data_IF_695408084896
#
_entry.id   IF_695408084896
#
_cell.length_a   1.000
_cell.length_b   1.000
_cell.length_c   1.000
_cell.angle_alpha   90.00
_cell.angle_beta   90.00
_cell.angle_gamma   90.00
#
_symmetry.space_group_name_H-M   'P 1'
#
loop_
_entity.id
_entity.type
_entity.pdbx_description
1 polymer ?
#
# COMPACT_ATOMS: atom_id res chain seq x y z
N UNK A 1 -15.65 14.03 -12.05
CA UNK A 1 -14.01 14.23 -11.70
C UNK A 1 -13.10 13.32 -12.93
N UNK A 2 -11.82 14.15 -13.56
CA UNK A 2 -11.44 13.60 -14.32
C UNK A 2 -10.29 12.51 -13.88
N UNK A 3 -9.88 11.40 -14.52
CA UNK A 3 -8.34 11.09 -13.68
C UNK A 3 -7.34 11.71 -13.38
N UNK A 4 -7.21 12.71 -14.61
CA UNK A 4 -5.88 13.65 -14.13
C UNK A 4 -6.05 14.69 -12.69
N UNK A 5 -7.23 14.99 -12.37
CA UNK A 5 -7.71 15.38 -11.50
C UNK A 5 -7.88 14.62 -9.96
N UNK A 6 -7.95 13.01 -9.96
CA UNK A 6 -7.81 12.46 -9.47
C UNK A 6 -6.88 12.29 -8.52
N UNK A 7 -5.37 12.14 -10.26
CA UNK A 7 -4.25 12.11 -9.78
C UNK A 7 -3.08 13.06 -9.25
N UNK A 8 -3.52 14.38 -9.15
CA UNK A 8 -3.01 15.76 -9.14
C UNK A 8 -2.80 15.90 -7.64
N UNK A 9 -3.91 15.03 -6.61
CA UNK A 9 -3.88 14.96 -5.39
C UNK A 9 -2.59 13.69 -4.94
N UNK A 10 -1.84 14.41 -3.82
CA UNK A 10 -1.27 12.50 -3.57
C UNK A 10 -1.76 11.92 -2.69
N UNK A 11 -1.76 10.83 -3.02
CA UNK A 11 -2.34 9.34 -2.45
C UNK A 11 -2.69 9.49 -0.85
N UNK A 12 -4.19 9.43 -0.06
CA UNK A 12 -4.05 9.60 1.35
C UNK A 12 -3.06 8.25 1.81
N UNK A 13 -3.22 7.26 1.24
CA UNK A 13 -1.61 6.03 1.90
C UNK A 13 -0.21 6.75 1.97
N UNK A 14 0.22 7.70 1.50
CA UNK A 14 1.43 8.03 1.40
C UNK A 14 1.65 9.26 2.76
N UNK A 15 0.57 10.06 2.81
CA UNK A 15 0.14 11.24 3.74
C UNK A 15 1.20 10.52 5.00
N UNK A 16 1.78 11.25 5.37
CA UNK A 16 2.86 11.11 6.71
C UNK A 16 2.12 10.90 8.15
N UNK A 17 0.67 11.44 8.06
CA UNK A 17 -0.36 11.35 8.88
C UNK A 17 -0.86 10.04 9.45
N UNK A 18 -1.14 9.75 10.49
CA UNK A 18 -1.89 8.43 11.16
C UNK A 18 -0.80 7.82 12.23
N UNK A 19 -1.80 6.74 13.17
CA UNK A 19 -1.17 6.04 14.02
C UNK A 19 -0.01 4.98 13.52
N UNK A 20 1.38 4.89 14.08
CA UNK A 20 2.08 4.23 13.88
C UNK A 20 2.86 4.44 12.38
N UNK A 21 2.88 5.67 11.99
CA UNK A 21 2.73 5.95 10.58
C UNK A 21 4.64 5.83 10.57
N UNK A 22 5.34 6.03 11.71
CA UNK A 22 6.70 5.57 11.13
C UNK A 22 6.91 3.89 10.96
N UNK A 23 6.18 3.15 10.95
CA UNK A 23 6.31 1.87 10.79
C UNK A 23 5.22 0.51 10.24
N UNK A 24 4.10 1.26 9.83
CA UNK A 24 2.71 1.02 8.63
C UNK A 24 2.63 2.66 8.43
N UNK A 25 2.57 2.30 6.95
CA UNK A 25 2.21 3.16 5.64
C UNK A 25 0.88 3.39 5.71
N UNK A 26 0.29 2.06 5.03
CA UNK A 26 -1.62 2.19 5.21
C UNK A 26 -2.50 0.76 6.20
N UNK A 27 -3.01 0.97 6.21
CA UNK A 27 -4.49 -0.20 6.62
C UNK A 27 -5.11 -0.04 5.80
N UNK A 28 -5.59 -1.14 4.85
CA UNK A 28 -6.75 -1.04 3.87
C UNK A 28 -7.56 -2.38 4.01
N UNK A 29 -8.95 -2.70 4.42
CA UNK A 29 -9.64 -3.26 3.91
C UNK A 29 -10.64 -3.54 3.03
N UNK A 30 -10.67 -4.79 2.28
CA UNK A 30 -11.64 -4.74 1.01
C UNK A 30 -12.71 -5.84 1.76
N UNK A 31 -13.55 -5.57 0.66
CA UNK A 31 -14.87 -6.88 0.78
C UNK A 31 -15.06 -7.34 -0.69
N UNK A 32 -15.40 -8.30 -0.67
CA UNK A 32 -16.22 -9.42 -2.02
C UNK A 32 -17.52 -9.45 -1.79
N UNK A 33 -18.33 -9.02 -2.99
CA UNK A 33 -19.43 -9.50 -2.90
C UNK A 33 -20.08 -9.98 -4.47
N UNK A 34 -21.20 -10.53 -4.69
CA UNK A 34 -21.69 -10.94 -5.92
C UNK A 34 -23.42 -10.70 -5.82
N UNK A 35 -23.67 -10.46 -6.61
CA UNK A 35 -25.44 -10.09 -7.03
C UNK A 35 -26.12 -11.84 -7.24
N UNK A 36 -26.76 -11.77 -6.55
CA UNK A 36 -28.00 -13.45 -6.97
C UNK A 36 -28.32 -13.66 -8.34
N UNK A 37 -28.74 -12.44 -9.04
CA UNK A 37 -29.32 -12.62 -9.97
C UNK A 37 -28.60 -12.54 -11.73
N UNK A 38 -27.14 -12.54 -11.04
CA UNK A 38 -26.37 -12.57 -12.03
C UNK A 38 -25.02 -13.79 -12.13
N UNK A 39 -24.39 -14.01 -13.51
CA UNK A 39 -23.68 -15.09 -13.24
C UNK A 39 -22.39 -14.85 -13.17
N UNK A 40 -21.26 -15.04 -11.82
CA UNK A 40 -20.52 -14.71 -11.86
C UNK A 40 -18.92 -14.06 -12.98
N UNK A 41 -18.79 -12.86 -12.95
CA UNK A 41 -17.75 -12.63 -13.88
C UNK A 41 -17.19 -13.21 -14.75
N UNK A 42 -16.70 -14.31 -13.84
CA UNK A 42 -15.42 -15.12 -14.82
C UNK A 42 -16.39 -15.75 -15.49
N UNK A 43 -17.86 -16.37 -15.25
CA UNK A 43 -18.37 -17.01 -16.26
C UNK A 43 -19.18 -16.69 -17.20
N UNK A 44 -19.75 -15.38 -16.76
CA UNK A 44 -20.53 -14.16 -17.21
C UNK A 44 -19.80 -13.65 -18.82
N UNK A 45 -20.94 -13.73 -19.98
CA UNK A 45 -20.36 -13.59 -20.98
C UNK A 45 -20.44 -11.92 -21.35
N UNK A 46 -19.66 -10.73 -21.81
CA UNK A 46 -19.99 -9.80 -22.31
C UNK A 46 -20.95 -8.72 -21.84
N UNK A 47 -22.34 -8.89 -23.01
CA UNK A 47 -23.52 -8.49 -22.78
C UNK A 47 -24.28 -8.74 -21.57
N UNK A 48 -23.52 -10.00 -20.74
CA UNK A 48 -23.82 -10.21 -19.03
C UNK A 48 -23.36 -9.27 -18.21
N UNK A 49 -21.96 -9.05 -17.88
CA UNK A 49 -21.18 -8.46 -17.60
C UNK A 49 -21.66 -6.56 -17.61
N UNK A 50 -21.51 -6.38 -18.73
CA UNK A 50 -22.50 -4.83 -19.39
C UNK A 50 -24.07 -4.85 -18.91
N UNK A 51 -24.86 -5.29 -18.29
CA UNK A 51 -26.13 -5.47 -17.44
C UNK A 51 -25.73 -5.52 -16.42
N UNK A 52 -24.56 -6.06 -15.41
CA UNK A 52 -24.60 -6.14 -14.30
C UNK A 52 -24.12 -4.90 -13.93
N UNK A 53 -22.94 -4.19 -14.68
CA UNK A 53 -22.13 -2.55 -14.52
C UNK A 53 -23.28 -1.84 -14.61
N UNK A 54 -24.11 -1.63 -15.37
CA UNK A 54 -25.24 -0.74 -15.72
C UNK A 54 -26.42 -0.64 -14.29
N UNK A 55 -26.45 -2.19 -13.62
CA UNK A 55 -27.31 -2.02 -12.57
C UNK A 55 -26.58 -1.86 -11.23
N UNK A 56 -25.50 -2.04 -11.17
CA UNK A 56 -24.57 -1.39 -10.16
C UNK A 56 -23.87 -0.62 -9.95
N UNK A 57 -23.75 0.52 -11.02
CA UNK A 57 -22.82 1.60 -10.99
C UNK A 57 -23.32 2.89 -10.65
N UNK A 58 -25.23 2.63 -11.25
CA UNK A 58 -25.27 4.11 -10.56
C UNK A 58 -25.98 4.03 -9.32
N UNK A 59 -25.77 3.10 -8.85
CA UNK A 59 -26.38 2.79 -7.46
C UNK A 59 -24.93 3.25 -6.71
N UNK A 60 -23.74 2.60 -7.07
CA UNK A 60 -22.47 3.26 -6.13
C UNK A 60 -22.31 4.33 -6.53
N UNK A 61 -22.48 5.30 -7.27
CA UNK A 61 -22.80 6.35 -7.85
C UNK A 61 -23.50 7.66 -6.45
N UNK A 62 -24.72 7.23 -6.20
CA UNK A 62 -25.03 7.53 -5.00
C UNK A 62 -25.43 7.75 -4.06
N UNK A 63 -24.14 6.44 -3.64
CA UNK A 63 -24.15 6.60 -2.01
C UNK A 63 -22.79 8.07 -1.94
N UNK A 64 -23.44 8.51 -0.60
CA UNK A 64 -22.94 9.83 0.26
C UNK A 64 -21.14 9.90 0.13
N UNK A 65 -20.68 8.32 0.55
CA UNK A 65 -19.31 8.90 0.06
C UNK A 65 -18.59 8.66 -0.95
N UNK A 66 -19.44 8.58 -2.27
CA UNK A 66 -19.24 8.84 -3.56
C UNK A 66 -19.47 9.87 -4.14
N UNK A 67 -19.75 10.97 -3.59
CA UNK A 67 -19.99 12.43 -3.88
C UNK A 67 -18.79 13.24 -4.79
N UNK A 68 -19.02 13.45 -5.68
CA UNK A 68 -18.12 14.14 -7.06
C UNK A 68 -17.19 12.91 -7.26
N UNK A 69 -17.40 11.54 -7.12
CA UNK A 69 -16.60 10.35 -7.61
C UNK A 69 -16.01 10.70 -8.83
N UNK A 70 -15.02 9.58 -9.13
CA UNK A 70 -14.57 9.49 -10.49
C UNK A 70 -15.24 8.14 -10.81
N UNK A 71 -15.79 7.87 -12.16
CA UNK A 71 -16.28 6.50 -12.64
C UNK A 71 -16.69 6.77 -13.80
N UNK A 72 -16.19 4.87 -14.46
CA UNK A 72 -15.56 5.10 -15.65
C UNK A 72 -15.70 3.40 -15.86
N UNK A 73 -16.27 3.24 -17.10
CA UNK A 73 -15.76 2.13 -17.76
C UNK A 73 -14.32 1.48 -18.07
N UNK A 74 -13.21 0.43 -17.66
CA UNK A 74 -12.34 0.13 -18.13
C UNK A 74 -12.37 -0.08 -19.02
N UNK A 75 -12.84 0.29 -20.36
CA UNK A 75 -12.27 0.35 -21.74
C UNK A 75 -11.82 1.70 -22.18
N UNK A 76 -12.98 2.56 -21.50
CA UNK A 76 -12.85 4.53 -21.85
C UNK A 76 -11.62 4.76 -21.45
N UNK A 77 -10.67 3.60 -20.13
CA UNK A 77 -9.27 4.18 -19.80
C UNK A 77 -8.68 3.95 -19.95
N UNK A 78 -7.53 4.70 -20.31
CA UNK A 78 -5.95 4.39 -21.08
C UNK A 78 -5.24 3.54 -20.51
N UNK A 79 -4.58 2.59 -20.76
CA UNK A 79 -3.79 2.08 -20.29
C UNK A 79 -2.62 2.21 -19.51
N UNK A 80 -2.08 3.78 -19.84
CA UNK A 80 -1.14 4.09 -18.83
C UNK A 80 -1.89 5.08 -17.42
N UNK A 81 -3.01 5.31 -17.54
CA UNK A 81 -3.98 5.47 -16.44
C UNK A 81 -4.45 4.97 -15.58
N UNK A 82 -5.02 3.22 -16.00
CA UNK A 82 -4.90 1.87 -15.21
C UNK A 82 -4.01 1.54 -14.94
N UNK A 83 -2.58 1.27 -15.39
CA UNK A 83 -1.09 1.72 -14.38
C UNK A 83 -0.75 2.60 -13.28
N UNK A 84 -1.05 3.61 -13.52
CA UNK A 84 -1.26 4.77 -12.36
C UNK A 84 -2.19 4.48 -11.16
N UNK A 85 -3.59 4.15 -11.56
CA UNK A 85 -4.18 3.57 -10.88
C UNK A 85 -3.76 1.68 -9.72
N UNK A 86 -3.13 1.46 -10.67
CA UNK A 86 -2.52 -0.12 -10.02
C UNK A 86 -1.36 0.61 -8.87
N UNK A 87 -0.46 1.44 -9.46
CA UNK A 87 0.60 2.02 -8.72
C UNK A 87 0.26 2.93 -7.47
N UNK A 88 -1.14 3.46 -7.85
CA UNK A 88 -1.60 4.20 -6.37
C UNK A 88 -2.67 3.19 -5.38
N UNK A 89 -2.38 1.90 -5.75
CA UNK A 89 -3.18 0.93 -5.02
C UNK A 89 -4.57 0.86 -4.86
N UNK A 90 -5.01 1.76 -6.03
CA UNK A 90 -6.33 2.17 -6.26
C UNK A 90 -7.53 0.60 -6.79
N UNK A 91 -6.61 0.16 -7.63
CA UNK A 91 -7.14 -0.96 -8.63
C UNK A 91 -6.23 -2.56 -8.48
N UNK A 92 -6.45 -3.65 -8.27
CA UNK A 92 -5.95 -4.37 -9.05
C UNK A 92 -5.27 -4.81 -10.45
N UNK A 93 -3.99 -5.33 -10.42
CA UNK A 93 -3.66 -5.70 -11.63
C UNK A 93 -4.45 -6.69 -12.84
N UNK A 94 -5.47 -7.07 -12.31
CA UNK A 94 -6.27 -8.04 -12.62
C UNK A 94 -7.36 -7.07 -13.54
N UNK A 95 -7.67 -6.34 -12.27
CA UNK A 95 -8.65 -5.13 -12.87
C UNK A 95 -8.25 -4.26 -13.94
N UNK A 96 -7.00 -3.76 -13.46
CA UNK A 96 -6.50 -3.35 -15.07
C UNK A 96 -6.65 -3.86 -16.20
N UNK A 97 -6.16 -5.37 -16.32
CA UNK A 97 -6.34 -6.07 -17.90
C UNK A 97 -7.73 -6.41 -18.18
N UNK A 98 -8.85 -6.06 -17.40
CA UNK A 98 -10.39 -5.94 -17.71
C UNK A 98 -10.67 -4.68 -18.56
N UNK A 99 -11.86 -5.06 -19.81
CA UNK A 99 -12.25 -3.90 -20.66
C UNK A 99 -13.96 -4.31 -20.33
N UNK A 100 -14.40 -4.01 -21.36
CA UNK A 100 -16.00 -4.03 -21.56
C UNK A 100 -16.90 -4.51 -20.69
N UNK A 101 -17.78 -4.22 -19.62
CA UNK A 101 -18.60 -4.77 -19.12
C UNK A 101 -17.85 -4.65 -17.79
N UNK A 102 -16.77 -4.23 -17.38
CA UNK A 102 -16.13 -3.89 -16.11
C UNK A 102 -15.53 -2.26 -16.09
N UNK A 103 -15.98 -1.74 -14.85
CA UNK A 103 -16.18 -0.54 -14.24
C UNK A 103 -15.47 -0.37 -13.08
N UNK A 104 -15.01 1.27 -12.78
CA UNK A 104 -14.30 1.21 -11.35
C UNK A 104 -15.39 2.99 -10.73
N UNK A 105 -15.78 3.22 -9.50
CA UNK A 105 -15.92 4.11 -8.82
C UNK A 105 -14.59 4.21 -7.67
N UNK A 106 -14.50 5.54 -7.68
CA UNK A 106 -13.35 6.26 -6.75
C UNK A 106 -14.04 7.33 -6.12
N UNK A 107 -13.89 7.45 -5.10
CA UNK A 107 -14.22 8.94 -4.00
C UNK A 107 -13.18 9.83 -4.42
N UNK A 108 -14.02 11.39 -4.16
CA UNK A 108 -12.49 12.47 -4.68
C UNK A 108 -11.42 12.41 -3.67
N UNK A 109 -11.41 11.64 -2.88
CA UNK A 109 -10.59 11.51 -1.83
C UNK A 109 -9.53 10.26 -2.41
N UNK A 110 -10.14 9.76 -3.55
CA UNK A 110 -8.89 8.10 -3.72
C UNK A 110 -9.24 6.99 -2.50
N UNK A 111 -10.08 7.48 -1.34
CA UNK A 111 -10.04 6.43 0.27
C UNK A 111 -10.99 5.24 -0.11
N UNK A 112 -11.36 5.45 -0.55
CA UNK A 112 -12.68 4.35 -1.53
C UNK A 112 -12.61 4.50 -2.80
N UNK A 113 -12.66 2.58 -2.95
CA UNK A 113 -12.58 2.41 -4.63
C UNK A 113 -13.47 1.56 -4.27
N UNK A 114 -14.60 0.91 -5.32
CA UNK A 114 -15.12 0.42 -6.15
C UNK A 114 -14.88 -0.22 -7.27
N UNK A 115 -14.30 -1.55 -7.48
CA UNK A 115 -13.94 -2.27 -8.84
C UNK A 115 -15.06 -3.11 -8.72
N UNK A 116 -16.02 -3.15 -10.57
CA UNK A 116 -17.09 -3.93 -10.70
C UNK A 116 -16.50 -4.69 -11.90
N UNK A 117 -17.39 -6.08 -11.63
CA UNK A 117 -16.97 -7.48 -12.39
C UNK A 117 -15.41 -7.43 -12.45
N UNK A 118 -14.84 -7.43 -11.82
CA UNK A 118 -13.42 -7.98 -11.18
C UNK A 118 -13.28 -9.41 -11.41
N UNK A 119 -12.77 -10.26 -10.49
CA UNK A 119 -12.69 -11.50 -9.87
C UNK A 119 -14.29 -11.45 -9.40
N UNK A 120 -15.19 -11.24 -9.06
CA UNK A 120 -16.52 -10.40 -8.45
C UNK A 120 -16.64 -9.68 -9.17
N UNK A 121 -18.41 -9.65 -8.71
CA UNK A 121 -19.11 -7.84 -9.25
C UNK A 121 -18.26 -7.19 -8.61
N UNK A 122 -18.43 -6.86 -7.41
CA UNK A 122 -17.88 -6.11 -6.33
C UNK A 122 -16.76 -6.38 -5.65
N UNK A 123 -15.74 -5.79 -5.73
CA UNK A 123 -14.81 -5.52 -4.92
C UNK A 123 -14.30 -4.45 -4.67
N UNK A 124 -14.89 -3.83 -3.46
CA UNK A 124 -15.02 -2.69 -2.57
C UNK A 124 -13.58 -2.50 -2.07
N UNK A 125 -13.06 -1.08 -1.75
CA UNK A 125 -11.90 -1.54 -0.43
C UNK A 125 -12.14 0.05 0.05
N UNK A 126 -11.28 0.17 0.69
CA UNK A 126 -10.60 1.50 1.68
C UNK A 126 -9.61 1.34 2.09
N UNK A 127 -8.98 2.75 2.14
CA UNK A 127 -7.15 2.50 2.43
C UNK A 127 -7.43 4.19 3.61
N UNK A 128 -6.50 4.27 4.79
CA UNK A 128 -6.39 5.17 5.32
C UNK A 128 -4.91 4.99 5.62
N UNK A 129 -4.00 6.22 5.83
CA UNK A 129 -2.58 6.22 6.30
C UNK A 129 -2.53 5.78 7.68
N UNK A 130 -1.57 5.05 7.89
CA UNK A 130 -1.01 4.54 9.58
C UNK A 130 -2.15 3.29 9.73
N UNK A 131 -1.58 3.00 11.13
CA UNK A 131 -2.74 1.87 11.50
C UNK A 131 -3.99 2.49 12.09
N UNK A 132 -5.16 2.25 11.30
CA UNK A 132 -6.37 2.50 11.28
C UNK A 132 -7.56 1.56 10.90
N UNK A 133 -7.06 0.24 10.87
CA UNK A 133 -7.90 -0.81 10.37
C UNK A 133 -9.16 -1.01 10.93
N UNK A 134 -9.58 -0.97 12.27
CA UNK A 134 -10.98 -0.36 12.84
C UNK A 134 -12.06 0.90 12.09
N UNK A 135 -10.89 1.98 11.97
CA UNK A 135 -11.69 2.91 11.25
C UNK A 135 -12.06 3.08 9.66
N UNK A 136 -10.83 1.99 9.28
CA UNK A 136 -10.84 1.60 7.37
C UNK A 136 -12.26 0.80 7.31
N UNK A 137 -12.50 -0.29 8.26
CA UNK A 137 -13.33 -1.24 8.30
C UNK A 137 -15.04 -0.39 8.49
N UNK A 138 -15.07 0.18 9.72
CA UNK A 138 -16.20 1.23 9.64
C UNK A 138 -16.69 1.82 8.39
N UNK A 139 -15.99 2.17 7.87
CA UNK A 139 -15.88 3.05 6.54
C UNK A 139 -16.46 2.24 5.65
N UNK A 140 -15.79 0.90 5.05
CA UNK A 140 -16.26 0.17 3.92
C UNK A 140 -17.79 -0.65 4.54
N UNK A 141 -17.97 -0.81 5.72
CA UNK A 141 -18.54 -1.44 6.13
C UNK A 141 -20.11 -0.69 5.94
N UNK A 142 -20.24 0.73 6.42
CA UNK A 142 -21.49 1.65 5.83
C UNK A 142 -21.23 1.31 4.62
N UNK A 143 -20.67 2.09 3.62
CA UNK A 143 -20.56 1.53 2.31
C UNK A 143 -21.50 0.19 1.47
N UNK A 144 -21.19 -1.08 1.99
CA UNK A 144 -21.40 -2.28 2.18
C UNK A 144 -22.99 -2.51 2.62
N UNK A 145 -23.04 -1.67 3.68
CA UNK A 145 -24.66 -1.84 4.42
C UNK A 145 -25.66 -1.31 3.24
N UNK A 146 -25.02 0.13 3.14
CA UNK A 146 -25.70 0.90 1.91
C UNK A 146 -26.13 0.64 0.26
N UNK A 147 -25.11 -0.26 0.13
CA UNK A 147 -25.34 -1.06 -1.54
C UNK A 147 -26.42 -2.60 -1.05
N UNK A 148 -25.97 -3.17 -0.22
CA UNK A 148 -27.10 -4.27 0.57
C UNK A 148 -28.24 -3.88 0.46
N UNK A 149 -28.53 -2.77 0.60
CA UNK A 149 -29.88 -2.66 0.83
C UNK A 149 -31.02 -2.30 -0.59
N UNK A 150 -30.20 -1.87 -1.48
CA UNK A 150 -30.38 -1.45 -2.76
C UNK A 150 -30.06 -3.43 -3.87
N UNK A 151 -29.00 -3.58 -3.82
CA UNK A 151 -28.68 -4.91 -4.82
C UNK A 151 -28.62 -6.31 -3.45
N UNK A 152 -29.11 -6.96 -4.36
CA UNK A 152 -29.97 -8.26 -4.02
C UNK A 152 -28.13 -8.91 -3.79
N UNK A 153 -27.34 -9.13 -2.85
CA UNK A 153 -26.23 -10.25 -2.49
C UNK A 153 -26.36 -11.37 -2.83
N UNK A 154 -25.56 -11.94 -3.21
CA UNK A 154 -25.37 -13.77 -3.31
C UNK A 154 -25.03 -14.28 -1.93
N UNK A 155 -25.90 -14.26 -0.84
CA UNK A 155 -25.44 -14.80 0.50
C UNK A 155 -25.90 -16.11 0.84
N UNK A 156 -25.71 -16.71 1.62
CA UNK A 156 -25.78 -18.12 1.99
C UNK A 156 -26.00 -18.27 3.28
N UNK A 157 -27.02 -18.87 3.90
CA UNK A 157 -26.69 -18.76 5.73
C UNK A 157 -26.21 -19.77 6.95
N UNK A 158 -25.89 -20.61 5.55
CA UNK A 158 -24.61 -21.42 6.12
C UNK A 158 -23.00 -21.37 5.72
N UNK A 159 -22.68 -20.37 4.67
CA UNK A 159 -21.46 -20.06 4.14
C UNK A 159 -21.08 -18.65 4.26
N UNK A 160 -22.02 -17.75 4.34
CA UNK A 160 -21.88 -16.38 4.35
C UNK A 160 -21.70 -16.04 2.40
N UNK A 161 -21.08 -14.55 2.31
CA UNK A 161 -21.04 -14.12 1.59
C UNK A 161 -20.43 -14.79 0.17
N UNK A 162 -21.35 -15.55 -0.93
CA UNK A 162 -20.78 -16.46 -2.18
C UNK A 162 -19.64 -15.57 -2.85
N UNK A 163 -18.45 -15.99 -2.93
CA UNK A 163 -17.48 -15.06 -3.83
C UNK A 163 -16.75 -16.12 -5.05
N UNK A 164 -16.08 -15.52 -5.92
CA UNK A 164 -15.97 -16.14 -7.23
C UNK A 164 -14.60 -17.24 -6.75
N UNK A 165 -13.61 -16.36 -5.82
CA UNK A 165 -12.82 -17.16 -4.88
C UNK A 165 -13.17 -17.57 -3.43
N UNK A 166 -12.88 -19.34 -3.43
CA UNK A 166 -13.22 -19.67 -2.44
C UNK A 166 -12.42 -19.17 -0.95
N UNK A 167 -11.90 -19.02 -1.27
CA UNK A 167 -10.72 -18.06 0.14
C UNK A 167 -11.48 -17.36 0.30
N UNK A 168 -12.23 -16.60 -0.41
CA UNK A 168 -12.89 -15.23 0.43
C UNK A 168 -14.44 -15.56 0.21
N UNK A 169 -14.84 -16.69 0.54
CA UNK A 169 -16.60 -17.30 0.72
C UNK A 169 -16.74 -16.99 2.85
N UNK A 170 -17.41 -16.74 2.87
CA UNK A 170 -17.58 -16.14 4.34
C UNK A 170 -17.99 -14.49 4.19
N UNK A 171 -17.13 -13.98 5.21
CA UNK A 171 -17.10 -12.36 5.39
C UNK A 171 -16.74 -11.83 4.15
N UNK A 172 -15.87 -12.46 2.95
CA UNK A 172 -15.66 -12.21 2.25
C UNK A 172 -14.77 -10.80 2.45
N UNK A 173 -14.21 -10.93 3.37
CA UNK A 173 -13.31 -9.72 3.92
C UNK A 173 -12.05 -10.04 3.74
N UNK A 174 -10.95 -8.88 3.62
CA UNK A 174 -9.29 -9.00 3.48
C UNK A 174 -8.67 -7.56 3.97
N UNK A 175 -8.64 -7.69 5.29
CA UNK A 175 -7.76 -6.60 5.71
C UNK A 175 -6.50 -6.94 5.99
N UNK A 176 -5.85 -5.72 5.68
CA UNK A 176 -4.31 -5.56 5.48
C UNK A 176 -3.26 -4.53 6.26
N UNK A 177 -2.50 -4.45 6.40
CA UNK A 177 -1.07 -3.39 6.69
C UNK A 177 -0.49 -3.49 5.37
N UNK A 178 0.14 -2.48 5.61
CA UNK A 178 1.74 -2.13 4.62
C UNK A 178 2.66 -1.87 5.99
N UNK A 179 3.55 -2.35 6.04
CA UNK A 179 4.56 -2.61 7.24
C UNK A 179 6.20 -2.06 6.52
N UNK A 180 6.30 -1.07 6.86
CA UNK A 180 7.95 -0.61 6.17
C UNK A 180 8.89 -1.61 7.19
N UNK A 181 9.72 -2.48 7.28
CA UNK A 181 10.54 -3.19 8.38
C UNK A 181 11.61 -3.32 7.78
N UNK A 182 13.15 -1.99 7.46
CA UNK A 182 14.08 -2.17 7.08
C UNK A 182 15.17 -2.63 8.01
N UNK A 183 14.56 -2.72 9.95
CA UNK A 183 15.72 -2.97 10.52
C UNK A 183 15.62 -4.76 11.04
N UNK A 184 14.16 -5.20 10.64
CA UNK A 184 14.12 -6.40 11.04
C UNK A 184 14.65 -7.11 9.34
N UNK A 185 15.20 -6.87 8.24
CA UNK A 185 15.61 -6.99 7.23
C UNK A 185 17.10 -7.09 7.25
N UNK A 186 17.83 -5.88 7.91
CA UNK A 186 18.84 -5.76 8.71
C UNK A 186 19.82 -6.25 9.35
N UNK A 187 18.55 -7.19 9.91
CA UNK A 187 18.97 -7.97 10.95
C UNK A 187 18.90 -9.61 11.14
N UNK A 188 18.73 -9.77 9.74
CA UNK A 188 17.73 -11.14 9.40
C UNK A 188 16.73 -11.69 10.07
N UNK A 189 15.82 -10.48 11.04
CA UNK A 189 14.89 -11.71 11.52
C UNK A 189 13.66 -11.79 10.96
N UNK A 190 13.67 -11.18 9.83
CA UNK A 190 12.28 -11.26 9.25
C UNK A 190 11.86 -12.49 8.31
N UNK A 191 12.56 -13.16 8.25
CA UNK A 191 11.95 -14.65 8.37
C UNK A 191 11.24 -15.55 9.71
N UNK A 192 11.95 -14.89 10.61
CA UNK A 192 11.22 -15.43 12.09
C UNK A 192 9.64 -14.90 12.23
N UNK A 193 9.44 -13.69 11.88
CA UNK A 193 8.53 -13.04 12.16
C UNK A 193 7.32 -13.64 10.81
N UNK A 194 7.47 -13.51 9.70
CA UNK A 194 6.82 -14.30 8.81
C UNK A 194 6.77 -15.34 9.17
N UNK A 195 7.13 -16.85 9.38
CA UNK A 195 6.55 -17.47 10.16
C UNK A 195 5.84 -17.92 11.36
N UNK A 196 6.38 -16.78 12.22
CA UNK A 196 5.35 -16.60 13.37
C UNK A 196 3.83 -16.39 12.78
N UNK A 197 3.78 -14.97 11.88
CA UNK A 197 2.51 -14.31 11.21
C UNK A 197 1.95 -15.66 10.80
N UNK A 198 2.41 -16.58 10.01
CA UNK A 198 1.80 -17.57 9.25
C UNK A 198 1.13 -18.08 10.15
N UNK A 199 1.82 -19.17 10.98
CA UNK A 199 1.13 -19.68 12.14
C UNK A 199 -0.21 -18.96 12.73
N UNK A 200 0.03 -18.13 12.82
CA UNK A 200 -1.45 -17.08 13.54
C UNK A 200 -2.66 -16.84 12.35
N UNK A 201 -2.50 -17.74 11.52
CA UNK A 201 -3.38 -17.91 10.05
C UNK A 201 -3.32 -16.03 9.46
N UNK A 202 -2.18 -15.60 9.31
CA UNK A 202 -2.04 -14.58 8.40
C UNK A 202 -1.13 -14.49 7.51
N UNK A 203 -1.23 -13.79 6.58
CA UNK A 203 -0.39 -14.21 5.31
C UNK A 203 0.46 -12.90 5.38
N UNK A 204 2.13 -12.84 4.85
CA UNK A 204 2.92 -11.74 4.78
C UNK A 204 3.48 -12.41 3.64
N UNK A 205 3.71 -11.03 2.83
CA UNK A 205 4.26 -10.78 1.51
C UNK A 205 4.43 -9.84 1.24
N UNK A 206 5.93 -9.72 0.20
CA UNK A 206 6.64 -9.03 -0.24
C UNK A 206 5.81 -7.70 -1.16
N UNK A 207 6.01 -6.34 -0.63
CA UNK A 207 5.00 -5.90 -1.82
C UNK A 207 6.23 -5.21 -3.34
N UNK A 208 5.60 -5.63 -4.24
CA UNK A 208 6.33 -5.45 -5.36
C UNK A 208 7.49 -6.83 -5.63
N UNK A 209 7.72 -7.18 -4.69
CA UNK A 209 8.34 -8.33 -4.87
C UNK A 209 7.52 -9.82 -5.05
N UNK A 210 8.48 -10.92 -5.11
CA UNK A 210 8.04 -12.36 -5.45
C UNK A 210 7.93 -12.96 -4.05
N UNK A 211 7.05 -13.68 -3.86
CA UNK A 211 7.20 -14.53 -2.42
C UNK A 211 7.81 -13.10 -0.77
N UNK A 212 9.00 -13.86 -0.41
CA UNK A 212 8.94 -12.75 0.83
C UNK A 212 9.81 -11.79 0.41
N UNK A 213 10.48 -11.72 -0.96
CA UNK A 213 11.33 -10.45 -1.21
C UNK A 213 10.71 -9.08 -1.33
N UNK A 214 10.96 -8.63 -0.65
CA UNK A 214 9.80 -7.03 -0.03
C UNK A 214 10.83 -6.00 -1.06
N UNK A 215 10.72 -5.12 -1.90
CA UNK A 215 11.17 -3.72 -2.76
C UNK A 215 10.85 -2.69 -1.33
N UNK A 216 12.25 -2.11 -1.21
CA UNK A 216 11.87 -1.35 -0.47
C UNK A 216 11.98 -1.47 1.07
N UNK A 217 12.21 -2.70 1.86
CA UNK A 217 11.68 -3.29 3.06
C UNK A 217 9.83 -3.05 3.07
N UNK A 218 9.24 -3.32 1.94
CA UNK A 218 7.59 -2.86 2.63
C UNK A 218 6.87 -4.56 2.99
N UNK A 219 6.25 -4.76 3.31
CA UNK A 219 5.26 -5.99 3.64
C UNK A 219 3.94 -5.66 3.33
N UNK A 220 3.27 -6.67 3.20
CA UNK A 220 1.86 -6.58 3.65
C UNK A 220 1.18 -7.81 4.48
N UNK A 221 0.75 -7.45 5.31
CA UNK A 221 0.71 -8.22 6.25
C UNK A 221 -1.35 -8.51 6.13
N UNK A 222 -1.78 -9.43 5.76
CA UNK A 222 -3.61 -9.77 6.02
C UNK A 222 -4.00 -11.07 6.63
N UNK A 223 -5.13 -10.85 6.67
CA UNK A 223 -5.92 -12.40 7.08
C UNK A 223 -6.05 -13.43 5.78
N UNK A 224 -5.83 -14.72 5.91
CA UNK A 224 -6.28 -15.63 5.04
C UNK A 224 -7.41 -16.30 5.06
N UNK A 225 -8.33 -16.29 6.72
CA UNK A 225 -9.41 -17.37 7.20
C UNK A 225 -10.12 -16.11 6.68
N UNK A 226 -12.12 -16.42 5.97
CA UNK A 226 -12.90 -15.51 5.81
C UNK A 226 -14.35 -16.18 6.28
N UNK A 227 -14.07 -17.91 6.16
CA UNK A 227 -15.27 -18.70 6.43
C UNK A 227 -15.30 -18.71 7.97
N UNK A 228 -16.15 -18.91 8.58
CA UNK A 228 -16.86 -19.29 10.20
C UNK A 228 -15.88 -18.43 11.11
N UNK A 229 -15.36 -17.37 10.75
CA UNK A 229 -14.96 -15.80 11.58
C UNK A 229 -15.81 -14.55 11.40
N UNK A 230 -15.91 -13.85 12.52
CA UNK A 230 -16.59 -12.19 12.77
C UNK A 230 -15.62 -11.44 12.10
N UNK A 231 -15.91 -9.75 11.27
CA UNK A 231 -15.41 -9.35 10.59
C UNK A 231 -14.62 -8.79 11.71
N UNK A 232 -15.02 -8.14 12.94
CA UNK A 232 -14.70 -7.86 13.88
C UNK A 232 -13.29 -8.67 14.72
N UNK A 233 -13.80 -10.24 14.78
CA UNK A 233 -12.55 -10.49 14.82
C UNK A 233 -11.16 -10.26 14.21
N UNK A 234 -11.43 -10.45 13.07
CA UNK A 234 -10.25 -10.70 11.85
C UNK A 234 -9.61 -9.54 12.00
N UNK A 235 -10.25 -8.26 12.31
CA UNK A 235 -9.45 -7.21 12.48
C UNK A 235 -8.49 -6.77 13.79
N UNK A 236 -9.34 -7.30 14.98
CA UNK A 236 -8.87 -7.09 15.87
C UNK A 236 -7.72 -8.56 16.05
N UNK A 237 -7.74 -8.97 15.58
CA UNK A 237 -6.29 -10.42 15.56
C UNK A 237 -5.48 -9.50 14.56
N UNK A 238 -5.89 -9.18 13.77
CA UNK A 238 -4.82 -8.24 12.77
C UNK A 238 -4.41 -7.44 13.23
N UNK A 239 -4.56 -6.32 14.00
CA UNK A 239 -4.59 -5.32 14.70
C UNK A 239 -3.20 -5.65 15.59
N UNK A 240 -3.86 -6.78 16.77
CA UNK A 240 -2.63 -7.40 17.67
C UNK A 240 -1.76 -7.79 16.77
N UNK A 241 -1.61 -8.46 16.01
CA UNK A 241 -0.37 -8.79 15.09
C UNK A 241 0.38 -7.51 14.87
N UNK A 242 -0.14 -6.79 14.08
CA UNK A 242 0.65 -5.79 13.61
C UNK A 242 1.18 -4.19 14.60
N UNK A 243 0.45 -4.37 15.65
CA UNK A 243 0.74 -3.94 17.29
C UNK A 243 2.10 -4.81 17.87
N UNK A 244 2.23 -6.27 17.40
CA UNK A 244 3.49 -6.95 18.04
C UNK A 244 4.85 -6.44 16.59
N UNK A 245 4.88 -6.75 15.69
CA UNK A 245 5.24 -6.36 14.62
C UNK A 245 6.05 -4.63 14.91
N UNK A 246 5.36 -4.13 15.12
CA UNK A 246 5.81 -2.46 15.44
C UNK A 246 6.86 -2.98 16.75
N UNK A 247 6.20 -3.33 17.75
CA UNK A 247 7.50 -3.58 18.68
C UNK A 247 8.45 -4.28 18.27
N UNK A 248 8.94 -5.08 17.55
CA UNK A 248 9.81 -5.74 16.92
C UNK A 248 10.67 -5.09 16.11
N UNK A 249 10.00 -4.25 15.17
CA UNK A 249 10.69 -3.37 14.24
C UNK A 249 11.25 -1.58 14.97
N UNK A 250 10.65 -1.79 16.25
CA UNK A 250 11.24 -0.30 17.08
C UNK A 250 12.49 -0.93 17.57
N UNK A 251 12.72 -2.49 18.10
CA UNK A 251 13.23 -2.98 19.16
C UNK A 251 14.59 -2.92 18.57
N UNK A 252 14.04 -3.82 17.16
CA UNK A 252 15.27 -3.91 15.82
C UNK A 252 16.54 -2.81 15.80
N UNK A 253 15.64 -1.61 15.46
CA UNK A 253 15.96 -0.53 15.03
C UNK A 253 17.45 0.27 16.49
N UNK A 254 16.26 0.02 17.93
CA UNK A 254 17.22 0.61 19.18
C UNK A 254 18.38 -0.17 18.79
N UNK A 255 17.93 -1.79 19.06
CA UNK A 255 19.65 -2.84 18.83
C UNK A 255 20.40 -2.80 17.74
N UNK A 256 20.19 -2.20 16.89
CA UNK A 256 21.10 -1.72 15.74
C UNK A 256 21.64 -0.48 15.76
N UNK A 257 20.87 0.72 16.32
CA UNK A 257 21.96 1.49 16.50
C UNK A 257 22.65 1.21 17.72
N UNK A 258 22.54 0.84 18.94
CA UNK A 258 22.79 0.81 19.65
C UNK A 258 24.59 -0.59 19.94
N UNK A 259 24.19 -1.16 19.48
CA UNK A 259 25.48 -2.52 18.74
C UNK A 259 26.27 -2.56 17.43
N UNK A 260 25.46 -1.30 16.81
CA UNK A 260 25.83 -1.05 15.69
C UNK A 260 25.70 -0.22 14.51
N UNK A 261 26.20 0.84 15.33
CA UNK A 261 25.90 2.61 15.02
C UNK A 261 26.23 2.92 13.37
N UNK A 262 27.97 2.09 13.58
CA UNK A 262 28.26 2.65 11.94
C UNK A 262 27.69 1.81 10.74
N UNK A 263 26.93 1.12 11.09
CA UNK A 263 26.52 0.08 9.85
C UNK A 263 24.94 0.91 9.95
N UNK A 264 24.35 1.26 10.21
CA UNK A 264 23.62 2.37 10.28
C UNK A 264 23.63 3.52 9.39
N UNK A 265 24.79 4.34 10.15
CA UNK A 265 25.41 5.69 9.22
C UNK A 265 26.08 5.47 7.86
N UNK A 266 26.80 4.26 8.05
CA UNK A 266 27.03 3.78 6.40
C UNK A 266 25.66 3.83 5.28
N UNK A 267 24.82 2.86 5.82
CA UNK A 267 23.70 2.36 5.43
C UNK A 267 22.99 3.51 4.52
N UNK A 268 22.56 4.22 5.53
CA UNK A 268 21.68 5.79 5.46
C UNK A 268 23.04 6.52 4.49
N UNK A 269 23.70 6.92 4.88
CA UNK A 269 24.47 7.36 4.16
C UNK A 269 24.75 6.99 2.87
N UNK A 270 25.41 6.04 2.17
CA UNK A 270 25.23 5.77 1.09
C UNK A 270 24.38 5.74 0.24
N UNK A 271 22.66 5.32 0.77
CA UNK A 271 21.75 5.46 0.72
C UNK A 271 21.52 7.02 -0.08
N UNK A 272 21.43 8.06 0.82
CA UNK A 272 21.72 9.72 0.15
C UNK A 272 22.69 10.05 -0.67
N UNK A 273 23.52 9.24 -0.39
CA UNK A 273 24.93 10.19 -1.72
C UNK A 273 24.49 9.05 -2.75
N UNK A 274 24.16 7.83 -2.95
CA UNK A 274 23.75 7.79 -4.45
C UNK A 274 21.98 8.11 -4.81
N UNK A 275 21.49 8.13 -4.23
CA UNK A 275 20.01 9.13 -4.15
C UNK A 275 20.30 10.58 -4.88
N UNK A 276 21.30 10.83 -4.09
CA UNK A 276 21.58 12.56 -4.13
C UNK A 276 22.98 12.94 -5.87
N UNK A 277 23.18 11.61 -6.29
CA UNK A 277 24.28 11.80 -7.54
C UNK A 277 24.34 11.04 -8.64
N UNK A 278 23.34 9.93 -8.22
CA UNK A 278 23.00 9.04 -9.25
C UNK A 278 23.24 9.79 -10.35
N UNK A 279 23.10 9.52 -11.81
CA UNK A 279 22.67 9.80 -13.28
C UNK A 279 22.01 8.70 -13.49
N UNK A 280 21.75 7.09 -13.75
CA UNK A 280 20.82 6.29 -13.55
C UNK A 280 20.51 5.26 -12.58
N UNK A 281 18.98 5.05 -12.38
CA UNK A 281 19.06 4.09 -10.98
C UNK A 281 17.55 3.40 -11.64
N UNK A 282 17.54 2.28 -11.29
CA UNK A 282 16.48 1.10 -11.44
C UNK A 282 15.49 1.50 -10.46
N UNK A 283 14.34 1.30 -10.82
CA UNK A 283 13.46 0.91 -9.80
C UNK A 283 13.71 0.25 -8.77
N UNK A 284 13.62 -0.67 -8.53
CA UNK A 284 14.01 -1.92 -7.47
C UNK A 284 15.17 -1.05 -6.66
N UNK A 285 16.59 -0.48 -7.35
CA UNK A 285 17.54 0.11 -6.46
C UNK A 285 17.23 1.19 -5.62
N UNK A 286 16.38 2.12 -6.35
CA UNK A 286 15.80 3.57 -6.04
C UNK A 286 14.77 3.33 -4.71
N UNK A 287 13.90 2.29 -4.47
CA UNK A 287 12.95 2.17 -3.62
C UNK A 287 13.65 1.31 -2.81
N UNK A 288 14.49 0.52 -2.84
CA UNK A 288 15.98 0.10 -1.58
C UNK A 288 16.55 0.97 -0.96
N UNK A 289 17.00 2.06 -1.45
CA UNK A 289 17.69 2.73 -0.93
C UNK A 289 16.77 4.19 -0.59
N UNK A 290 15.61 4.34 -1.31
CA UNK A 290 14.35 5.34 -0.05
C UNK A 290 14.09 4.70 0.72
N UNK A 291 14.27 3.30 1.24
CA UNK A 291 13.51 2.46 2.33
C UNK A 291 15.14 2.79 3.31
N UNK A 292 15.98 2.70 3.04
CA UNK A 292 16.98 3.30 3.89
C UNK A 292 17.14 4.63 4.50
N UNK A 293 16.72 5.76 3.62
CA UNK A 293 16.64 6.88 3.65
C UNK A 293 15.27 7.21 4.61
N UNK A 294 14.33 6.45 4.40
CA UNK A 294 12.96 6.52 5.19
C UNK A 294 13.76 6.06 6.35
N UNK A 295 13.94 5.04 6.85
CA UNK A 295 14.81 4.51 8.25
C UNK A 295 15.76 5.63 9.05
N UNK A 296 16.61 6.48 8.12
CA UNK A 296 17.34 7.00 8.82
C UNK A 296 16.63 8.60 9.76
N UNK A 297 15.58 9.28 8.40
CA UNK A 297 14.79 10.08 8.79
C UNK A 297 13.75 9.65 10.04
N UNK A 298 13.68 8.18 10.39
CA UNK A 298 12.74 8.06 11.63
C UNK A 298 13.87 7.46 12.74
N UNK A 299 14.57 7.52 12.53
CA UNK A 299 15.93 7.35 13.54
C UNK A 299 16.84 8.93 13.65
N UNK A 300 16.07 9.61 13.04
CA UNK A 300 16.22 11.62 13.44
C UNK A 300 17.55 11.58 12.89
N UNK A 301 18.16 11.01 12.01
CA UNK A 301 19.51 11.02 11.12
C UNK A 301 18.74 12.35 10.08
N UNK A 302 17.87 12.08 9.93
CA UNK A 302 17.63 13.65 8.85
C UNK A 302 16.84 14.53 9.87
N UNK A 303 16.62 16.00 8.97
CA UNK A 303 15.47 16.83 9.54
C UNK A 303 14.16 16.39 9.67
N UNK A 304 12.78 16.20 10.18
CA UNK A 304 11.79 15.57 10.18
C UNK A 304 10.98 15.95 9.00
N UNK A 305 11.17 17.26 8.26
CA UNK A 305 10.51 17.64 7.34
C UNK A 305 10.47 17.26 5.93
N UNK A 306 12.22 16.24 5.94
CA UNK A 306 12.17 15.54 5.00
C UNK A 306 11.05 14.32 4.61
N UNK A 307 10.59 13.78 5.84
CA UNK A 307 9.65 12.85 5.86
C UNK A 307 8.66 12.90 3.90
N UNK A 308 8.10 14.14 3.91
CA UNK A 308 7.44 13.92 2.69
C UNK A 308 8.18 13.33 1.90
N UNK A 309 8.83 14.20 1.43
CA UNK A 309 9.97 14.32 0.27
C UNK A 309 10.37 12.84 -0.33
N UNK A 310 10.88 12.03 1.03
CA UNK A 310 11.12 10.91 1.04
C UNK A 310 9.63 9.83 0.66
N UNK A 311 8.97 9.82 1.53
CA UNK A 311 7.22 9.24 1.27
C UNK A 311 6.90 9.48 0.16
N UNK A 312 6.64 10.57 -0.71
CA UNK A 312 6.25 11.04 -1.97
C UNK A 312 6.96 10.09 -2.95
N UNK A 313 8.13 10.26 -2.87
CA UNK A 313 9.35 9.06 -3.91
C UNK A 313 8.80 7.94 -3.57
N UNK A 314 8.37 7.12 -3.01
CA UNK A 314 7.90 5.75 -3.17
C UNK A 314 6.66 5.77 -4.35
N UNK A 315 6.14 6.37 -4.71
CA UNK A 315 5.17 6.56 -6.13
C UNK A 315 5.88 7.04 -6.78
N UNK A 316 6.73 8.26 -7.08
CA UNK A 316 6.99 8.91 -8.12
C UNK A 316 7.99 8.37 -8.85
N UNK A 317 8.95 7.53 -8.17
CA UNK A 317 9.72 6.64 -9.04
C UNK A 317 9.11 5.51 -9.83
N UNK A 318 8.10 5.19 -9.13
CA UNK A 318 7.01 4.23 -10.32
C UNK A 318 6.93 4.16 -11.60
N UNK A 319 7.40 3.00 -12.68
CA UNK A 319 7.05 3.45 -13.81
C UNK A 319 6.20 4.18 -14.60
N UNK A 320 4.93 4.42 -14.36
CA UNK A 320 4.00 4.71 -14.93
C UNK A 320 3.99 6.39 -14.36
N UNK A 321 4.16 6.46 -13.34
CA UNK A 321 4.12 7.90 -12.77
C UNK A 321 5.44 8.77 -13.74
N UNK A 322 6.28 8.14 -13.99
CA UNK A 322 7.30 8.43 -14.59
C UNK A 322 7.10 9.15 -16.27
N UNK A 323 6.05 7.97 -16.55
CA UNK A 323 6.27 8.39 -18.00
C UNK A 323 4.54 8.87 -17.82
N UNK A 324 3.63 9.26 -17.14
CA UNK A 324 2.83 10.49 -17.44
C UNK A 324 3.30 11.87 -16.91
N UNK A 325 4.55 12.02 -16.47
CA UNK A 325 5.56 12.91 -16.42
C UNK A 325 6.12 13.73 -17.03
N UNK A 326 6.55 12.73 -18.00
CA UNK A 326 7.19 12.41 -19.28
C UNK A 326 6.28 13.38 -20.47
N UNK A 327 6.92 14.06 -21.23
CA UNK A 327 6.07 14.40 -22.87
C UNK A 327 6.13 13.72 -23.54
N UNK A 328 6.42 12.59 -23.74
CA UNK A 328 6.79 11.63 -24.64
C UNK A 328 7.20 10.26 -24.09
N UNK A 329 6.75 8.63 -24.43
CA UNK A 329 7.50 7.63 -24.72
C UNK A 329 8.81 7.25 -24.23
N UNK A 330 8.60 7.17 -22.95
CA UNK A 330 10.41 5.99 -22.51
C UNK A 330 10.45 5.11 -22.85
N UNK A 331 11.61 4.64 -22.81
CA UNK A 331 12.44 3.17 -22.87
C UNK A 331 12.15 3.22 -21.20
N UNK A 332 12.98 2.09 -20.98
CA UNK A 332 12.86 1.66 -19.71
C UNK A 332 14.59 1.92 -19.25
N UNK A 333 15.41 2.42 -20.17
CA UNK A 333 16.86 2.83 -19.91
C UNK A 333 16.79 4.68 -19.47
N UNK A 334 15.93 5.18 -20.62
CA UNK A 334 15.02 6.59 -20.45
C UNK A 334 14.49 6.78 -18.83
N UNK A 335 13.72 5.85 -18.71
CA UNK A 335 12.71 5.98 -17.21
C UNK A 335 13.83 6.35 -15.80
N UNK A 336 14.83 5.42 -16.27
CA UNK A 336 16.07 5.21 -15.04
C UNK A 336 17.16 6.08 -15.30
N UNK A 337 17.23 6.72 -16.30
CA UNK A 337 17.60 8.56 -16.05
C UNK A 337 16.66 9.28 -16.03
N UNK A 338 15.45 9.53 -16.41
CA UNK A 338 14.32 10.29 -15.43
C UNK A 338 14.23 9.93 -13.93
N UNK A 339 14.02 9.17 -13.43
CA UNK A 339 13.86 9.08 -12.82
C UNK A 339 14.83 9.12 -11.03
N UNK A 340 16.48 9.30 -11.80
CA UNK A 340 17.73 9.76 -11.31
C UNK A 340 17.29 10.94 -11.08
N UNK A 341 17.17 11.92 -11.93
CA UNK A 341 16.71 13.47 -11.98
C UNK A 341 15.78 13.44 -11.28
N UNK A 342 14.85 13.30 -11.35
CA UNK A 342 13.95 13.73 -10.43
C UNK A 342 14.24 12.93 -8.85
N UNK A 343 14.51 12.36 -9.08
CA UNK A 343 15.38 12.04 -7.16
C UNK A 343 15.80 12.92 -6.89
N UNK A 344 16.85 13.52 -7.71
CA UNK A 344 18.09 14.29 -7.49
C UNK A 344 16.87 15.75 -7.32
N UNK A 345 16.22 16.32 -8.15
CA UNK A 345 15.36 17.42 -7.73
C UNK A 345 14.67 17.30 -6.36
N UNK A 346 14.07 16.80 -6.38
CA UNK A 346 13.46 16.14 -4.96
C UNK A 346 13.83 16.11 -3.12
N UNK A 347 15.21 15.94 -4.18
CA UNK A 347 16.18 15.54 -2.40
C UNK A 347 17.43 17.23 -2.28
N UNK A 348 17.03 18.26 -3.51
CA UNK A 348 17.90 18.94 -3.37
C UNK A 348 17.68 19.74 -2.17
N UNK A 349 16.74 19.68 -1.39
CA UNK A 349 16.46 20.23 -0.42
C UNK A 349 16.49 19.73 1.13
N UNK A 350 16.67 18.28 0.59
CA UNK A 350 16.67 17.64 1.86
C UNK A 350 18.19 17.94 2.39
N UNK A 351 18.44 18.34 3.63
CA UNK A 351 19.66 18.12 4.14
C UNK A 351 20.01 16.74 4.31
N UNK A 352 22.07 16.64 4.81
CA UNK A 352 22.42 15.52 4.50
C UNK A 352 22.43 15.08 5.61
N UNK A 353 22.81 13.35 5.99
CA UNK A 353 22.08 12.65 7.20
C UNK A 353 23.24 13.26 8.22
N UNK A 354 22.77 13.82 9.42
CA UNK A 354 23.70 14.19 10.54
C UNK A 354 24.69 13.01 10.78
N UNK A 355 25.65 12.95 10.95
CA UNK A 355 26.95 12.01 11.15
C UNK A 355 26.92 12.30 12.91
N UNK A 356 26.65 11.96 13.55
CA UNK A 356 27.02 12.23 15.18
C UNK A 356 28.08 11.25 15.16
N UNK A 357 29.58 12.26 15.62
CA UNK A 357 30.34 11.67 16.21
C UNK A 357 30.57 10.71 17.30
N UNK A 358 30.56 9.37 17.36
CA UNK A 358 30.72 8.94 18.78
C UNK A 358 31.68 9.75 19.51
N UNK A 359 30.52 9.75 21.00
CA UNK A 359 31.46 10.69 22.18
C UNK A 359 32.28 9.99 22.34
N UNK A 360 33.74 9.62 21.86
CA UNK A 360 34.65 9.82 22.16
C UNK A 360 34.59 10.19 24.16
N UNK A 361 33.86 9.88 25.16
CA UNK A 361 34.51 9.54 26.21
C UNK A 361 36.21 9.25 26.74
N UNK A 362 36.83 9.74 25.93
CA UNK A 362 38.21 10.19 27.00
C UNK A 362 38.17 10.34 28.42
N UNK A 363 37.21 9.25 28.99
CA UNK A 363 38.36 9.70 30.70
C UNK A 363 39.58 9.19 30.73
N UNK A 364 40.90 9.96 31.05
CA UNK A 364 41.87 9.19 31.22
C UNK A 364 42.15 8.77 32.21
N UNK A 365 43.40 8.27 32.63
CA UNK A 365 42.96 7.74 34.46
C UNK A 365 43.55 8.74 35.00
N UNK A 366 42.56 9.02 35.87
CA UNK A 366 43.03 9.88 37.32
C UNK A 366 44.09 9.48 37.83
N UNK A 367 45.63 10.11 37.86
CA UNK A 367 46.61 9.37 38.71
C UNK A 367 46.28 9.70 39.86
N UNK A 368 46.42 8.57 40.70
CA UNK A 368 46.34 9.31 42.40
C UNK A 368 47.78 8.95 42.48
N UNK A 369 48.26 10.12 43.20
CA UNK A 369 49.25 10.37 43.69
C UNK A 369 48.70 10.62 45.38
#
# INVERSE_FOLDING_TARGET
MKVDELLSSPSDWIRTEGPNNRIVMTSRVRLARNLRNFSFPGWAKKPERQKALDAMRPVIEALPEMAQCFSESMDNIQSLDKQLLVERHLISREHAARNIGSGIVINDKGTICVMINEEDHLRMQAIKPGLQLKSVFKLIDRVDTELEEQLDFAFSPRLGYLTACPTNVGTGLRASAMVHLPAMVLSEQINQVVQAVNKLGLAVRGLYGEGTEALGNVFQVSNQTTLGEKELDVIERLNKVILQIIEHEENARCQLLEKRPRLIYDQVGRAYGVLSNAHTISSKEALNLLSLMRMGVDLELFPANSRPAVDELFILVQPAHLQKAATRKLTAEERDVYRADLIRERLNNVAKPAVTKPSTSTEGPTEIV
#
